data_IF_288452280786
#
_entry.id   IF_288452280786
#
_cell.length_a   1.000
_cell.length_b   1.000
_cell.length_c   1.000
_cell.angle_alpha   90.00
_cell.angle_beta   90.00
_cell.angle_gamma   90.00
#
_symmetry.space_group_name_H-M   'P 1'
#
loop_
_entity.id
_entity.type
_entity.pdbx_description
1 polymer ?
#
# COMPACT_ATOMS: atom_id res chain seq x y z
N UNK A 1 -9.38 -17.42 -9.09
CA UNK A 1 -7.99 -17.59 -8.28
C UNK A 1 -7.69 -18.80 -7.49
N UNK A 2 -6.80 -19.44 -7.50
CA UNK A 2 -6.52 -20.67 -7.11
C UNK A 2 -6.56 -20.16 -5.43
N UNK A 3 -6.42 -20.54 -3.98
CA UNK A 3 -6.23 -19.66 -2.82
C UNK A 3 -4.56 -19.56 -2.59
N UNK A 4 -3.80 -20.52 -3.27
CA UNK A 4 -2.38 -20.36 -3.53
C UNK A 4 -2.18 -19.11 -4.07
N UNK A 5 -2.64 -18.75 -4.91
CA UNK A 5 -2.23 -17.45 -6.17
C UNK A 5 -2.68 -16.26 -5.13
N UNK A 6 -3.39 -16.10 -4.55
CA UNK A 6 -4.04 -15.30 -3.59
C UNK A 6 -3.24 -15.10 -2.24
N UNK A 7 -2.87 -16.27 -1.91
CA UNK A 7 -2.02 -16.02 -0.96
C UNK A 7 -0.47 -15.57 -1.38
N UNK A 8 0.16 -15.70 -2.37
CA UNK A 8 1.57 -15.14 -2.85
C UNK A 8 1.51 -14.01 -3.71
N UNK A 9 0.31 -13.33 -3.94
CA UNK A 9 -0.16 -12.30 -4.22
C UNK A 9 0.15 -11.27 -2.73
N UNK A 10 -0.64 -12.04 -2.08
CA UNK A 10 -0.59 -11.00 -0.61
C UNK A 10 0.91 -11.24 -0.06
N UNK A 11 1.89 -12.18 -0.01
CA UNK A 11 2.93 -12.11 0.59
C UNK A 11 4.01 -11.21 -0.26
N UNK A 12 3.78 -10.59 -1.48
CA UNK A 12 4.52 -10.01 -2.51
C UNK A 12 3.80 -8.06 -1.59
N UNK A 13 3.00 -8.17 -2.28
CA UNK A 13 1.77 -6.74 -2.22
C UNK A 13 1.77 -6.05 -0.66
N UNK A 14 1.61 -7.44 -0.11
CA UNK A 14 1.37 -6.75 1.31
C UNK A 14 2.86 -6.07 2.10
N UNK A 15 3.96 -6.52 2.11
CA UNK A 15 5.23 -5.78 2.44
C UNK A 15 5.30 -5.01 1.71
N UNK A 16 5.37 -5.04 0.32
CA UNK A 16 5.57 -3.36 -0.41
C UNK A 16 4.61 -2.11 -0.36
N UNK A 17 3.44 -2.62 -0.29
CA UNK A 17 2.17 -1.52 0.28
C UNK A 17 3.03 -1.11 1.81
N UNK A 18 3.32 -1.68 2.58
CA UNK A 18 3.93 -1.36 3.56
C UNK A 18 4.94 -0.64 3.84
N UNK A 19 5.87 -0.72 3.08
CA UNK A 19 6.83 0.08 3.06
C UNK A 19 6.50 1.35 2.07
N UNK A 20 6.19 0.96 1.15
CA UNK A 20 5.51 2.01 0.51
C UNK A 20 4.86 3.65 1.26
N UNK A 21 3.89 2.94 2.28
CA UNK A 21 2.58 3.88 3.22
C UNK A 21 3.79 4.50 4.15
N UNK A 22 5.29 3.45 4.67
CA UNK A 22 6.22 4.34 5.92
C UNK A 22 6.82 5.67 4.86
N UNK A 23 7.27 5.06 3.71
CA UNK A 23 8.06 5.82 2.97
C UNK A 23 7.37 7.02 2.88
N UNK A 24 6.01 7.03 2.21
CA UNK A 24 4.77 8.06 2.37
C UNK A 24 4.68 9.10 3.62
N UNK A 25 4.70 8.50 4.38
CA UNK A 25 4.14 9.23 6.01
C UNK A 25 5.72 9.32 6.16
N UNK A 26 7.04 8.91 6.07
CA UNK A 26 7.72 10.15 6.31
C UNK A 26 8.55 10.88 5.85
N UNK A 27 7.80 11.02 4.41
CA UNK A 27 7.71 11.90 3.42
C UNK A 27 6.79 13.25 3.72
N UNK A 28 5.90 12.54 4.10
CA UNK A 28 4.69 13.69 4.60
C UNK A 28 5.36 14.19 6.31
N UNK A 29 5.63 13.56 6.98
CA UNK A 29 6.14 14.08 8.01
C UNK A 29 7.19 14.35 8.24
N UNK A 30 8.29 14.52 7.49
CA UNK A 30 9.37 15.27 7.00
C UNK A 30 8.84 16.56 6.17
N UNK A 31 8.31 17.09 5.58
CA UNK A 31 7.25 18.12 4.55
C UNK A 31 6.51 19.15 6.08
N UNK A 32 6.08 18.31 6.76
CA UNK A 32 5.28 19.04 7.50
C UNK A 32 6.36 19.65 8.68
N UNK A 33 7.13 18.79 9.08
CA UNK A 33 8.50 19.67 9.85
C UNK A 33 9.29 20.79 9.63
N UNK A 34 9.16 20.82 8.07
CA UNK A 34 9.73 21.71 7.20
C UNK A 34 9.16 22.97 6.82
N UNK A 35 7.23 22.72 7.15
CA UNK A 35 6.66 23.49 6.69
C UNK A 35 6.03 23.55 5.07
N UNK A 36 6.97 22.64 4.55
CA UNK A 36 6.85 22.28 3.32
C UNK A 36 5.59 21.75 2.63
N UNK A 37 5.44 21.74 1.02
CA UNK A 37 4.21 21.19 0.57
C UNK A 37 4.56 19.38 0.44
N UNK A 38 4.25 18.60 0.79
CA UNK A 38 4.55 17.08 0.37
C UNK A 38 5.12 17.05 -0.93
N UNK A 39 5.88 16.26 -1.24
CA UNK A 39 6.76 16.05 -2.94
C UNK A 39 5.65 15.21 -3.25
N UNK A 40 5.46 15.86 -4.60
CA UNK A 40 4.69 15.06 -5.74
C UNK A 40 4.40 13.84 -5.49
N UNK A 41 5.98 12.65 -5.11
CA UNK A 41 5.79 11.99 -5.71
C UNK A 41 5.38 11.03 -4.36
N UNK A 42 5.91 11.88 -3.10
CA UNK A 42 5.16 11.06 -2.03
C UNK A 42 3.90 10.60 -1.66
N UNK A 43 2.37 11.93 -2.40
CA UNK A 43 1.93 11.66 -3.23
C UNK A 43 1.47 10.21 -3.95
N UNK A 44 1.87 10.34 -4.93
CA UNK A 44 1.92 8.82 -5.54
C UNK A 44 2.13 7.39 -5.21
N UNK A 45 3.28 7.56 -4.12
CA UNK A 45 3.95 6.54 -3.48
C UNK A 45 2.75 5.71 -2.56
N UNK A 46 1.82 7.21 -1.51
CA UNK A 46 0.75 7.00 -1.08
C UNK A 46 -0.35 6.65 -1.86
N UNK A 47 -0.58 6.41 -2.64
CA UNK A 47 -1.64 6.25 -3.54
C UNK A 47 -1.71 4.92 -4.34
N UNK A 48 -0.66 4.34 -4.55
CA UNK A 48 0.17 3.24 -5.53
C UNK A 48 -0.28 2.38 -4.38
N UNK A 49 0.66 2.24 -2.76
CA UNK A 49 0.10 1.45 -2.07
C UNK A 49 -1.00 1.43 -0.77
N UNK A 50 -1.77 2.61 -1.08
CA UNK A 50 -3.40 2.21 -0.63
C UNK A 50 -4.06 1.25 -1.77
N UNK A 51 -3.80 1.72 -3.02
CA UNK A 51 -4.62 0.40 -3.79
C UNK A 51 -3.97 -0.87 -4.17
N UNK A 52 -2.53 -1.42 -3.75
CA UNK A 52 -2.11 -2.67 -3.27
C UNK A 52 -3.12 -2.82 -1.75
N UNK A 53 -3.15 -2.16 -0.88
CA UNK A 53 -3.99 -2.78 0.21
C UNK A 53 -4.97 -2.81 -0.56
N UNK A 54 -5.95 -1.93 -0.83
CA UNK A 54 -7.50 -2.40 -1.15
C UNK A 54 -7.43 -4.12 -2.16
N UNK A 55 -6.08 -4.05 -3.27
CA UNK A 55 -6.56 -5.07 -3.63
C UNK A 55 -6.36 -6.22 -3.09
N UNK A 56 -5.27 -6.47 -2.64
CA UNK A 56 -4.98 -7.79 -1.45
C UNK A 56 -6.59 -7.75 -0.29
N UNK A 57 -6.97 -6.78 -0.11
CA UNK A 57 -8.13 -6.63 0.69
C UNK A 57 -9.47 -7.68 0.13
N UNK A 58 -9.72 -6.68 -1.05
CA UNK A 58 -10.80 -7.43 -1.85
C UNK A 58 -10.68 -8.74 -2.50
N UNK A 59 -9.21 -9.36 -2.53
CA UNK A 59 -8.91 -10.26 -3.21
C UNK A 59 -9.09 -11.70 -2.11
N UNK A 60 -8.92 -11.10 -1.08
CA UNK A 60 -8.60 -12.23 0.52
C UNK A 60 -10.48 -12.43 0.57
N UNK A 61 -11.21 -10.99 0.99
CA UNK A 61 -12.58 -10.93 1.25
C UNK A 61 -13.23 -12.27 -0.14
N UNK A 62 -13.29 -11.55 -1.05
CA UNK A 62 -13.77 -13.09 -2.30
C UNK A 62 -13.49 -14.42 -2.24
N UNK A 63 -12.12 -14.59 -1.51
CA UNK A 63 -11.58 -15.86 -0.88
C UNK A 63 -12.49 -16.62 0.10
N UNK A 64 -12.46 -15.44 0.81
CA UNK A 64 -13.32 -15.75 2.17
C UNK A 64 -14.94 -16.15 2.28
N UNK A 65 -15.81 -15.96 1.27
CA UNK A 65 -16.72 -15.92 1.19
C UNK A 65 -17.40 -16.96 0.26
N UNK A 66 -16.32 -17.89 0.11
CA UNK A 66 -16.38 -19.34 -0.72
C UNK A 66 -16.39 -20.42 -0.10
#
# INVERSE_FOLDING_TARGET
>A
MTRVQIDWLTLVLAPLAVIGLVVAFTAARSATKRGEPMPGWGKAVQGVSIAFVLLVAVLNMTASGS
#
